data_IF_096060342109
#
_entry.id   IF_096060342109
#
_cell.length_a   1.000
_cell.length_b   1.000
_cell.length_c   1.000
_cell.angle_alpha   90.00
_cell.angle_beta   90.00
_cell.angle_gamma   90.00
#
_symmetry.space_group_name_H-M   'P 1'
#
loop_
_entity.id
_entity.type
_entity.pdbx_description
1 polymer ?
#
# COMPACT_ATOMS: atom_id res chain seq x y z
N UNK A 1 4.38 -39.17 53.72
CA UNK A 1 3.55 -38.46 54.63
C UNK A 1 4.05 -39.06 55.58
N UNK A 2 5.14 -38.91 56.32
CA UNK A 2 5.19 -39.69 57.68
C UNK A 2 5.72 -38.04 58.80
N UNK A 3 5.64 -37.22 58.03
CA UNK A 3 6.34 -35.64 58.46
C UNK A 3 4.95 -34.77 59.28
N UNK A 4 4.94 -34.49 60.56
CA UNK A 4 3.92 -33.23 60.79
C UNK A 4 4.81 -32.04 59.99
N UNK A 5 3.07 -31.62 59.34
CA UNK A 5 3.40 -30.51 58.41
C UNK A 5 3.82 -30.61 56.75
N UNK A 6 3.40 -29.56 56.07
CA UNK A 6 3.63 -29.24 54.67
C UNK A 6 5.03 -29.61 54.39
N UNK A 7 5.22 -29.89 53.33
CA UNK A 7 6.83 -30.24 52.69
C UNK A 7 6.65 -30.17 51.04
N UNK A 8 7.92 -30.55 50.48
CA UNK A 8 7.95 -30.47 49.56
C UNK A 8 7.04 -31.61 48.46
N UNK A 9 6.58 -32.69 48.97
CA UNK A 9 6.20 -33.84 48.96
C UNK A 9 4.68 -34.29 49.74
N UNK A 10 4.60 -33.21 50.83
CA UNK A 10 3.51 -33.59 51.69
C UNK A 10 2.59 -32.76 52.08
N UNK A 11 1.20 -32.62 51.65
CA UNK A 11 0.20 -31.84 52.03
C UNK A 11 -0.11 -32.25 53.84
N UNK A 12 -1.04 -31.11 54.51
CA UNK A 12 -0.88 -30.92 56.04
C UNK A 12 -1.97 -32.18 56.28
N UNK A 13 -2.76 -32.47 55.17
CA UNK A 13 -3.78 -33.58 55.60
C UNK A 13 -3.07 -35.36 54.92
N UNK A 14 -1.52 -35.16 55.09
CA UNK A 14 -1.10 -36.14 54.70
C UNK A 14 -1.47 -36.77 53.31
N UNK A 15 -2.08 -36.04 52.39
CA UNK A 15 -2.14 -36.63 51.21
C UNK A 15 -0.70 -36.08 50.42
N UNK A 16 -0.26 -36.51 48.99
CA UNK A 16 0.76 -36.06 48.37
C UNK A 16 0.48 -34.87 47.78
N UNK A 17 2.07 -34.01 47.89
CA UNK A 17 1.47 -32.96 46.99
C UNK A 17 1.09 -32.96 45.31
N UNK A 18 0.92 -32.61 44.71
CA UNK A 18 0.41 -32.89 43.16
C UNK A 18 -0.48 -31.29 42.66
N UNK A 19 0.17 -31.08 41.60
CA UNK A 19 -0.75 -30.07 41.28
C UNK A 19 -1.93 -30.78 40.47
N UNK A 20 -3.01 -29.85 41.20
CA UNK A 20 -4.44 -29.64 40.66
C UNK A 20 -4.94 -30.45 41.75
N UNK A 21 -4.26 -31.06 42.89
CA UNK A 21 -5.09 -31.06 43.99
C UNK A 21 -6.35 -30.26 44.37
N UNK A 22 -5.99 -29.09 44.54
CA UNK A 22 -7.16 -28.11 45.08
C UNK A 22 -6.28 -27.53 46.47
N UNK A 23 -4.68 -27.80 46.62
CA UNK A 23 -4.14 -27.09 47.48
C UNK A 23 -2.54 -26.41 47.12
N UNK A 24 -2.63 -25.11 47.16
CA UNK A 24 -1.65 -24.73 47.14
C UNK A 24 -0.40 -25.10 47.80
N UNK A 25 0.98 -25.65 47.05
CA UNK A 25 2.04 -26.19 47.70
C UNK A 25 2.81 -25.26 47.32
N UNK A 26 3.10 -23.96 47.84
CA UNK A 26 3.81 -22.94 47.45
C UNK A 26 5.69 -23.63 47.76
N UNK A 27 6.05 -24.47 48.80
CA UNK A 27 7.60 -25.11 48.84
C UNK A 27 7.81 -25.74 47.80
N UNK A 28 6.69 -26.35 46.83
CA UNK A 28 6.48 -27.49 45.43
C UNK A 28 6.86 -26.49 44.79
N UNK A 29 6.80 -25.30 44.22
CA UNK A 29 7.32 -23.94 43.72
C UNK A 29 5.53 -23.91 42.61
N UNK A 30 4.43 -24.21 43.39
CA UNK A 30 3.17 -23.64 42.45
C UNK A 30 2.92 -23.00 43.06
N UNK A 31 2.31 -21.74 41.81
CA UNK A 31 1.69 -20.65 42.43
C UNK A 31 0.01 -20.45 42.35
N UNK A 32 -0.28 -21.17 41.77
CA UNK A 32 -1.77 -21.71 42.20
C UNK A 32 -2.33 -23.09 42.17
N UNK A 33 -3.86 -23.24 42.56
CA UNK A 33 -4.18 -24.73 42.55
C UNK A 33 -5.74 -24.61 42.21
N UNK A 34 -6.25 -24.80 40.89
CA UNK A 34 -7.74 -24.73 40.77
C UNK A 34 -8.22 -26.02 40.98
N UNK A 35 -7.75 -27.41 41.37
CA UNK A 35 -7.99 -28.23 41.53
C UNK A 35 -8.02 -28.81 39.76
N UNK A 36 -7.02 -28.21 38.69
CA UNK A 36 -7.10 -28.44 36.92
C UNK A 36 -6.69 -26.97 36.59
N UNK A 37 -6.78 -27.05 35.31
CA UNK A 37 -6.55 -26.02 34.32
C UNK A 37 -8.07 -25.20 34.44
N UNK A 38 -7.92 -23.66 34.57
CA UNK A 38 -8.32 -22.59 35.09
C UNK A 38 -8.47 -21.52 34.12
N UNK A 39 -9.09 -20.26 34.38
CA UNK A 39 -8.57 -19.42 33.60
C UNK A 39 -7.51 -18.19 34.70
N UNK A 40 -7.05 -19.00 35.56
CA UNK A 40 -5.80 -18.51 36.47
C UNK A 40 -4.74 -19.61 36.64
N UNK A 41 -4.80 -20.44 36.49
CA UNK A 41 -3.72 -21.67 36.56
C UNK A 41 -3.44 -23.18 35.24
N UNK A 42 -2.59 -22.79 35.23
CA UNK A 42 -1.72 -23.66 33.67
C UNK A 42 -1.79 -25.08 34.26
N UNK A 43 -1.79 -26.23 33.84
CA UNK A 43 -1.30 -27.83 34.32
C UNK A 43 -0.50 -27.90 34.93
N UNK A 44 0.83 -26.70 34.96
CA UNK A 44 1.65 -27.31 35.92
C UNK A 44 1.49 -26.14 36.85
N UNK A 45 0.50 -25.92 37.69
CA UNK A 45 0.71 -24.92 39.08
C UNK A 45 0.93 -23.71 38.24
N UNK A 46 0.91 -23.17 37.46
CA UNK A 46 2.14 -21.95 37.62
C UNK A 46 0.46 -20.86 36.92
N UNK A 47 0.75 -19.41 37.42
CA UNK A 47 -0.56 -18.68 36.75
C UNK A 47 0.14 -18.64 35.20
N UNK A 48 -1.65 -18.90 34.18
CA UNK A 48 -2.24 -18.76 32.92
C UNK A 48 -1.62 -17.51 32.93
N UNK A 49 -0.90 -17.19 31.27
CA UNK A 49 -0.49 -16.12 30.84
C UNK A 49 0.09 -16.56 29.31
N UNK A 50 -0.04 -15.33 28.49
CA UNK A 50 0.15 -15.62 27.41
C UNK A 50 1.99 -15.49 27.15
N UNK A 51 2.81 -16.21 26.70
CA UNK A 51 4.13 -16.14 26.21
C UNK A 51 4.80 -17.48 27.58
N UNK A 52 4.08 -17.99 28.28
CA UNK A 52 4.42 -19.33 29.52
C UNK A 52 4.64 -20.39 28.79
N UNK A 53 4.42 -20.66 27.69
CA UNK A 53 4.80 -21.91 26.62
C UNK A 53 4.06 -22.98 26.86
N UNK A 54 2.77 -22.67 27.28
CA UNK A 54 1.49 -23.25 27.56
C UNK A 54 0.50 -22.73 26.98
N UNK A 55 -0.32 -23.67 26.25
CA UNK A 55 -1.44 -23.08 25.55
C UNK A 55 -2.72 -23.14 26.33
N UNK A 56 -2.78 -21.82 27.08
CA UNK A 56 -4.41 -21.83 28.18
C UNK A 56 -5.71 -21.33 27.32
N UNK A 57 -6.02 -22.74 27.08
CA UNK A 57 -7.57 -23.06 26.42
C UNK A 57 -8.59 -21.81 26.81
N UNK A 58 -8.15 -22.10 28.01
CA UNK A 58 -9.49 -21.31 29.30
C UNK A 58 -9.10 -20.03 29.02
N UNK A 59 -7.99 -19.21 29.05
CA UNK A 59 -8.17 -18.13 28.97
C UNK A 59 -8.57 -17.47 27.71
N UNK A 60 -8.69 -18.76 25.91
CA UNK A 60 -8.29 -17.91 25.06
C UNK A 60 -7.45 -17.95 24.06
N UNK A 61 -6.23 -18.25 25.19
CA UNK A 61 -5.05 -18.73 24.16
C UNK A 61 -5.12 -19.89 22.88
N UNK A 62 -5.19 -19.31 21.51
CA UNK A 62 -4.87 -20.23 20.38
C UNK A 62 -3.68 -20.66 20.40
N UNK A 63 -2.45 -20.20 20.69
CA UNK A 63 -1.37 -20.92 20.32
C UNK A 63 -0.27 -20.56 21.66
N UNK A 64 0.68 -20.94 22.16
CA UNK A 64 1.61 -19.89 23.22
C UNK A 64 2.99 -20.93 22.74
N UNK A 65 3.57 -20.19 22.03
CA UNK A 65 5.40 -20.54 21.34
C UNK A 65 6.29 -19.88 22.51
N UNK A 66 5.36 -19.43 23.55
CA UNK A 66 6.57 -18.65 24.54
C UNK A 66 7.24 -17.31 24.34
N UNK A 67 7.13 -17.29 23.08
CA UNK A 67 6.90 -15.70 22.20
C UNK A 67 6.29 -15.39 20.92
N UNK A 68 6.49 -14.42 20.48
CA UNK A 68 6.30 -14.45 18.59
C UNK A 68 6.94 -15.41 18.05
N UNK A 69 6.38 -15.89 17.33
CA UNK A 69 6.84 -17.03 16.00
C UNK A 69 5.95 -16.81 15.11
N UNK A 70 6.34 -17.76 13.69
CA UNK A 70 5.71 -18.20 12.52
C UNK A 70 4.30 -18.56 12.75
N UNK A 71 3.80 -18.93 14.03
CA UNK A 71 2.73 -19.37 13.71
C UNK A 71 1.55 -18.48 14.69
N UNK A 72 2.70 -18.21 15.86
CA UNK A 72 1.69 -17.56 17.05
C UNK A 72 2.22 -15.80 17.38
N UNK A 73 1.36 -15.33 17.33
CA UNK A 73 1.57 -13.68 17.72
C UNK A 73 2.16 -13.36 18.98
N UNK A 74 2.65 -12.49 19.79
CA UNK A 74 2.66 -11.92 20.82
C UNK A 74 1.71 -12.07 21.70
N UNK A 75 0.52 -11.91 20.82
CA UNK A 75 -0.69 -11.97 22.21
C UNK A 75 -1.58 -13.49 22.47
N UNK A 76 -0.38 -14.61 21.41
CA UNK A 76 -0.94 -15.54 22.03
C UNK A 76 -2.18 -16.44 21.03
N UNK A 77 -2.50 -15.50 19.81
CA UNK A 77 -3.03 -15.66 18.70
C UNK A 77 -2.47 -16.53 17.66
N UNK A 78 -3.55 -17.23 16.46
CA UNK A 78 -2.35 -17.69 15.71
C UNK A 78 -1.81 -16.12 14.69
N UNK A 79 -0.83 -16.68 14.55
CA UNK A 79 -0.38 -15.81 13.14
C UNK A 79 -0.62 -15.87 11.71
N UNK A 80 -1.84 -14.87 11.45
CA UNK A 80 -2.76 -14.57 10.17
C UNK A 80 -2.78 -13.41 9.68
N UNK A 81 -2.13 -13.10 8.51
CA UNK A 81 -2.57 -12.00 7.76
C UNK A 81 -3.67 -11.24 7.99
N UNK A 82 -4.01 -10.55 8.14
CA UNK A 82 -5.60 -9.41 8.25
C UNK A 82 -6.01 -9.95 9.20
N UNK A 83 -5.15 -10.14 10.40
CA UNK A 83 -5.71 -10.40 11.76
C UNK A 83 -5.62 -8.75 12.59
N UNK A 84 -5.04 -7.52 12.01
CA UNK A 84 -4.56 -6.49 11.96
C UNK A 84 -3.25 -6.89 13.66
N UNK A 85 -2.42 -7.54 13.80
CA UNK A 85 -1.49 -7.78 14.41
C UNK A 85 0.09 -8.31 13.67
N UNK A 86 0.64 -7.23 13.72
CA UNK A 86 1.72 -7.66 12.76
C UNK A 86 2.91 -8.39 13.51
N UNK A 87 2.96 -9.54 12.68
CA UNK A 87 3.47 -10.95 13.03
C UNK A 87 5.18 -11.01 12.12
N UNK A 88 6.05 -10.31 12.62
CA UNK A 88 7.43 -10.08 12.05
C UNK A 88 8.42 -11.57 11.91
N UNK A 89 7.67 -12.47 12.46
CA UNK A 89 8.28 -13.44 12.57
C UNK A 89 7.79 -14.67 11.80
N UNK A 90 6.42 -14.57 11.00
CA UNK A 90 4.98 -15.03 9.93
C UNK A 90 5.84 -14.31 8.59
N UNK A 91 6.69 -13.16 8.42
CA UNK A 91 7.06 -12.48 7.47
C UNK A 91 6.04 -11.30 7.09
N UNK A 92 5.01 -10.96 8.04
CA UNK A 92 4.30 -9.71 7.82
C UNK A 92 5.65 -8.27 7.72
N UNK A 93 5.28 -7.51 6.76
CA UNK A 93 5.61 -6.30 7.05
C UNK A 93 4.84 -5.32 7.70
N UNK A 94 3.88 -5.36 7.75
CA UNK A 94 2.57 -4.36 8.16
C UNK A 94 1.12 -5.51 8.17
N UNK A 95 0.22 -5.34 9.13
CA UNK A 95 -0.82 -5.73 9.36
C UNK A 95 -1.97 -5.00 10.21
N UNK A 96 -2.79 -4.03 8.86
CA UNK A 96 -3.99 -2.55 9.78
C UNK A 96 -5.07 -3.76 9.83
N UNK A 97 -5.38 -4.78 9.60
CA UNK A 97 -6.39 -6.07 9.46
C UNK A 97 -7.22 -5.89 8.34
N UNK A 98 -7.04 -5.02 7.11
CA UNK A 98 -7.36 -4.82 5.96
C UNK A 98 -6.28 -4.38 4.99
N UNK A 99 -6.95 -4.73 3.55
CA UNK A 99 -6.02 -3.51 2.95
C UNK A 99 -6.14 -1.95 2.97
N UNK A 100 -5.01 -0.86 3.32
CA UNK A 100 -4.89 0.01 3.27
C UNK A 100 -3.97 0.81 2.56
N UNK A 101 -3.61 2.18 2.04
CA UNK A 101 -2.45 2.67 1.56
C UNK A 101 -1.67 2.49 2.24
N UNK A 102 -0.93 1.93 3.14
CA UNK A 102 0.14 1.45 3.75
C UNK A 102 0.83 -0.05 3.64
N UNK A 103 -0.55 -0.97 3.40
CA UNK A 103 -0.76 -2.50 3.77
C UNK A 103 -0.97 -2.89 2.73
N UNK A 104 -0.71 -3.84 1.90
CA UNK A 104 -1.15 -4.73 1.16
C UNK A 104 -1.88 -5.70 2.05
N UNK A 105 -2.98 -6.43 0.98
CA UNK A 105 -3.81 -7.82 1.38
C UNK A 105 -2.91 -8.88 1.71
N UNK A 106 -1.80 -8.71 1.62
CA UNK A 106 -0.59 -10.03 1.92
C UNK A 106 0.07 -9.41 2.86
N UNK A 107 -0.20 -8.42 3.42
CA UNK A 107 0.62 -7.86 4.64
C UNK A 107 2.05 -7.34 4.20
N UNK A 108 2.67 -7.32 2.98
CA UNK A 108 3.34 -6.52 2.81
C UNK A 108 3.47 -5.50 2.67
N UNK A 109 4.21 -4.28 3.03
CA UNK A 109 4.21 -2.62 2.44
C UNK A 109 3.95 -2.53 1.02
N UNK A 110 2.81 -1.62 1.00
CA UNK A 110 2.27 -1.07 -0.83
C UNK A 110 3.43 -0.36 -1.00
N UNK A 111 4.22 -0.46 -2.10
CA UNK A 111 4.72 0.15 -3.40
C UNK A 111 4.21 -0.09 -4.51
N UNK A 112 4.39 1.20 -5.67
CA UNK A 112 4.08 1.00 -7.24
C UNK A 112 5.36 0.39 -7.36
N UNK A 113 5.01 -1.17 -8.29
CA UNK A 113 6.38 -2.20 -9.02
C UNK A 113 6.57 -2.89 -8.22
N UNK A 114 5.25 -3.21 -7.32
CA UNK A 114 5.71 -4.50 -5.94
C UNK A 114 5.03 -5.87 -7.00
N UNK A 115 4.33 -5.39 -8.33
CA UNK A 115 3.15 -6.65 -8.74
C UNK A 115 2.03 -6.35 -7.76
N UNK A 116 1.25 -5.89 -7.02
CA UNK A 116 -0.17 -5.53 -6.20
C UNK A 116 -0.35 -4.19 -6.40
N UNK A 117 -1.60 -4.62 -7.41
CA UNK A 117 -2.59 -3.57 -6.74
C UNK A 117 -2.93 -3.29 -5.87
N UNK A 118 -2.62 -2.39 -5.07
CA UNK A 118 -3.43 -1.67 -4.19
C UNK A 118 -4.76 -0.24 -4.63
N UNK A 119 -5.31 -0.71 -5.14
CA UNK A 119 -6.65 0.51 -4.60
C UNK A 119 -6.61 1.88 -3.93
N UNK A 120 -6.29 1.23 -2.29
CA UNK A 120 -6.86 2.56 -1.13
C UNK A 120 -5.18 2.96 -1.31
N UNK A 121 -4.07 2.58 -1.89
CA UNK A 121 -2.82 3.54 -1.84
C UNK A 121 -2.94 4.43 -3.06
N UNK A 122 -3.97 4.32 -4.05
CA UNK A 122 -4.38 4.80 -5.10
C UNK A 122 -3.68 4.60 -6.69
N UNK A 123 -3.57 3.27 -6.76
CA UNK A 123 -2.95 2.24 -7.59
C UNK A 123 -4.47 2.20 -8.87
N UNK A 124 -4.16 2.26 -10.16
CA UNK A 124 -4.64 1.80 -10.71
C UNK A 124 -4.08 0.74 -11.46
N UNK A 125 -2.83 0.53 -11.77
CA UNK A 125 -2.34 -0.77 -12.29
C UNK A 125 -1.16 -0.85 -11.59
N UNK A 126 -0.17 -2.28 -11.48
CA UNK A 126 0.85 -2.38 -10.97
C UNK A 126 1.12 -3.53 -12.14
N UNK A 127 2.12 -3.34 -13.11
CA UNK A 127 2.99 -4.50 -13.98
C UNK A 127 4.30 -4.78 -13.11
N UNK A 128 4.59 -3.92 -12.14
CA UNK A 128 5.99 -4.23 -11.78
C UNK A 128 7.32 -3.45 -11.99
N UNK A 129 6.75 -2.58 -13.27
CA UNK A 129 7.53 -1.42 -13.93
C UNK A 129 7.05 -1.01 -14.70
N UNK A 130 6.94 0.18 -15.24
CA UNK A 130 6.38 1.00 -16.52
C UNK A 130 6.45 -0.01 -17.45
N UNK A 131 5.39 -0.17 -18.21
CA UNK A 131 4.46 -0.75 -19.57
C UNK A 131 4.06 0.10 -20.52
N UNK A 132 3.57 -0.33 -21.14
CA UNK A 132 2.99 0.08 -22.29
C UNK A 132 1.46 0.72 -21.62
N UNK A 133 0.80 -0.03 -20.81
CA UNK A 133 -0.53 0.13 -19.98
C UNK A 133 -0.74 0.62 -18.68
N UNK A 134 0.90 0.72 -17.80
CA UNK A 134 1.19 1.25 -16.55
C UNK A 134 2.35 2.36 -16.60
N UNK A 135 2.02 3.25 -16.17
CA UNK A 135 3.06 4.47 -15.91
C UNK A 135 3.91 4.37 -14.58
N UNK A 136 4.86 4.74 -14.56
CA UNK A 136 5.85 4.67 -13.73
C UNK A 136 5.11 5.08 -11.87
N UNK A 137 4.27 5.34 -11.71
CA UNK A 137 3.74 6.06 -10.62
C UNK A 137 2.09 5.00 -10.48
N UNK A 138 2.03 4.01 -10.99
CA UNK A 138 1.01 3.18 -11.02
C UNK A 138 -0.21 3.73 -11.29
N UNK A 139 -0.44 5.05 -12.31
CA UNK A 139 -1.38 5.27 -13.15
C UNK A 139 -1.75 4.30 -14.10
N UNK A 140 -3.11 4.70 -14.93
CA UNK A 140 -3.33 3.76 -16.08
C UNK A 140 -2.29 4.79 -17.49
N UNK A 141 -1.54 4.29 -17.98
CA UNK A 141 -0.79 4.79 -19.31
C UNK A 141 -1.87 5.28 -20.03
N UNK A 142 -2.02 6.76 -20.40
CA UNK A 142 -2.66 7.23 -21.44
C UNK A 142 -2.09 8.66 -21.29
N UNK A 143 -1.82 8.93 -23.09
CA UNK A 143 -1.38 10.05 -23.48
C UNK A 143 -2.39 11.34 -22.71
N UNK A 144 -1.63 12.56 -22.61
CA UNK A 144 -2.37 13.84 -22.12
C UNK A 144 -2.79 13.50 -20.47
N UNK A 145 -2.34 12.43 -19.93
CA UNK A 145 -2.29 12.39 -18.51
C UNK A 145 -0.97 12.92 -17.41
N UNK A 146 -0.42 13.40 -17.88
CA UNK A 146 0.72 14.04 -17.13
C UNK A 146 2.20 13.53 -17.23
N UNK A 147 2.11 12.52 -17.54
CA UNK A 147 3.18 11.13 -17.53
C UNK A 147 3.79 11.13 -18.70
N UNK A 148 4.76 11.53 -19.02
CA UNK A 148 5.39 10.73 -20.45
C UNK A 148 5.81 9.05 -20.57
N UNK A 149 5.23 8.18 -21.00
CA UNK A 149 5.36 6.97 -20.45
C UNK A 149 5.85 6.17 -22.39
N UNK A 150 7.32 6.63 -22.11
CA UNK A 150 7.75 5.63 -23.80
C UNK A 150 7.79 4.34 -23.58
N UNK A 151 7.62 3.15 -23.12
CA UNK A 151 6.65 1.92 -23.35
C UNK A 151 5.35 1.81 -23.69
N UNK A 152 4.34 2.81 -24.00
CA UNK A 152 3.07 3.50 -24.36
C UNK A 152 3.21 4.00 -25.65
N UNK A 153 4.29 3.94 -26.02
CA UNK A 153 5.10 4.67 -27.39
C UNK A 153 5.30 6.47 -27.39
N UNK A 154 4.59 7.02 -25.94
CA UNK A 154 4.96 8.04 -26.16
C UNK A 154 6.39 9.05 -26.03
N UNK A 155 6.83 9.91 -26.57
CA UNK A 155 7.88 10.62 -26.96
C UNK A 155 7.56 12.11 -25.72
N UNK A 156 6.55 12.69 -25.48
CA UNK A 156 5.78 13.05 -24.99
C UNK A 156 3.82 12.94 -24.72
N UNK A 157 3.43 13.65 -23.07
CA UNK A 157 2.23 12.81 -22.97
C UNK A 157 1.36 14.01 -23.75
N UNK A 158 0.98 14.23 -24.56
CA UNK A 158 0.02 14.80 -25.65
C UNK A 158 -0.23 16.29 -25.22
N UNK A 159 0.68 16.92 -24.95
CA UNK A 159 -0.02 18.54 -24.73
C UNK A 159 0.55 19.45 -25.78
N UNK A 160 0.11 20.70 -25.73
CA UNK A 160 0.12 21.47 -27.00
C UNK A 160 1.72 21.41 -27.50
N UNK A 161 1.98 21.07 -28.31
CA UNK A 161 3.47 21.37 -29.05
C UNK A 161 3.78 19.94 -29.23
N UNK A 162 2.97 18.90 -28.96
CA UNK A 162 3.63 17.59 -28.94
C UNK A 162 2.78 16.57 -29.90
N UNK A 163 2.68 16.05 -31.08
CA UNK A 163 2.56 15.42 -32.44
C UNK A 163 2.27 13.99 -31.97
N UNK A 164 2.64 13.43 -30.36
CA UNK A 164 2.52 12.02 -30.20
C UNK A 164 0.88 11.71 -29.69
N UNK A 165 0.82 10.16 -29.88
CA UNK A 165 -0.91 10.08 -30.09
C UNK A 165 -1.57 9.90 -30.89
N UNK A 166 -1.32 10.46 -32.33
CA UNK A 166 -1.91 10.12 -33.16
C UNK A 166 -3.15 11.66 -32.76
N UNK A 167 -2.77 12.31 -31.82
CA UNK A 167 -3.86 13.45 -32.75
C UNK A 167 -3.71 14.38 -34.14
N UNK A 168 -4.17 13.89 -34.59
CA UNK A 168 -4.53 14.55 -36.26
C UNK A 168 -5.47 15.84 -36.13
N UNK A 169 -4.48 16.91 -35.27
CA UNK A 169 -5.95 17.72 -35.00
C UNK A 169 -4.51 19.17 -34.69
N UNK A 170 -3.81 19.34 -36.08
CA UNK A 170 -2.44 20.27 -36.83
C UNK A 170 -3.16 21.79 -37.63
N UNK A 171 -4.42 21.94 -36.68
CA UNK A 171 -5.39 22.86 -37.14
C UNK A 171 -5.21 24.16 -36.91
N UNK A 172 -3.88 24.56 -35.80
CA UNK A 172 -3.27 25.96 -35.58
C UNK A 172 -1.95 26.46 -36.77
N UNK A 173 -1.47 25.61 -37.87
CA UNK A 173 -0.84 25.37 -38.73
C UNK A 173 -0.64 25.82 -39.83
N UNK A 174 -1.63 26.23 -40.28
CA UNK A 174 -2.34 27.19 -41.37
C UNK A 174 -2.64 27.92 -41.39
N UNK A 175 -2.69 28.76 -42.37
CA UNK A 175 -2.89 30.14 -42.45
C UNK A 175 -4.87 30.32 -42.78
N UNK A 176 -5.19 31.15 -42.08
CA UNK A 176 -6.57 31.06 -42.05
C UNK A 176 -7.17 32.64 -42.42
N UNK A 177 -8.61 33.00 -42.86
CA UNK A 177 -9.23 34.48 -42.99
C UNK A 177 -10.36 34.95 -41.42
N UNK A 178 -10.01 33.78 -40.75
CA UNK A 178 -10.92 33.87 -39.67
C UNK A 178 -10.02 34.21 -38.57
N UNK A 179 -10.27 34.91 -37.59
CA UNK A 179 -9.64 35.73 -36.40
C UNK A 179 -9.54 33.58 -35.65
N UNK A 180 -8.52 33.39 -35.05
CA UNK A 180 -8.49 31.87 -34.05
C UNK A 180 -8.56 30.84 -35.01
N UNK A 181 -7.98 29.89 -34.40
CA UNK A 181 -7.79 28.90 -35.20
C UNK A 181 -8.70 27.72 -34.48
N UNK A 182 -8.27 26.52 -34.46
CA UNK A 182 -9.73 25.18 -33.91
C UNK A 182 -9.29 24.96 -32.77
N UNK A 183 -8.15 25.37 -32.06
CA UNK A 183 -7.65 24.89 -30.53
C UNK A 183 -7.45 26.16 -29.71
N UNK A 184 -8.34 25.94 -29.23
CA UNK A 184 -8.95 27.26 -27.87
C UNK A 184 -8.02 27.25 -27.02
N UNK A 185 -7.34 26.54 -26.79
CA UNK A 185 -6.21 26.86 -25.77
C UNK A 185 -5.03 27.69 -26.58
N UNK A 186 -4.77 27.30 -27.39
CA UNK A 186 -3.81 27.92 -28.40
C UNK A 186 -4.15 29.22 -28.92
N UNK A 187 -5.74 29.77 -29.39
CA UNK A 187 -5.91 30.40 -30.01
C UNK A 187 -6.27 31.14 -28.37
N UNK A 188 -6.43 31.35 -27.07
CA UNK A 188 -6.65 32.08 -26.15
C UNK A 188 -4.52 32.41 -25.45
N UNK A 189 -3.49 31.53 -25.89
CA UNK A 189 -2.06 32.21 -25.80
C UNK A 189 -1.69 33.00 -26.71
N UNK A 190 -2.14 32.72 -27.84
CA UNK A 190 -1.93 33.82 -28.82
C UNK A 190 -2.42 34.77 -29.05
N UNK A 191 -3.97 34.90 -28.23
CA UNK A 191 -4.79 36.27 -28.27
C UNK A 191 -3.77 37.13 -27.24
N UNK A 192 -3.31 36.60 -26.33
CA UNK A 192 -2.70 37.27 -25.02
C UNK A 192 -1.55 37.92 -25.08
N UNK A 193 -0.98 37.49 -26.36
CA UNK A 193 0.22 38.14 -27.19
C UNK A 193 0.13 39.07 -28.12
N UNK A 194 -0.87 38.97 -29.44
CA UNK A 194 -0.89 39.40 -30.11
C UNK A 194 -2.60 39.55 -30.12
N UNK A 195 -3.63 40.95 -30.43
CA UNK A 195 -4.80 40.84 -30.65
C UNK A 195 -5.20 40.65 -31.66
N UNK A 196 -4.67 40.95 -32.85
CA UNK A 196 -4.78 41.03 -34.56
C UNK A 196 -4.87 39.59 -34.35
N UNK A 197 -4.38 38.45 -34.39
CA UNK A 197 -5.09 36.96 -34.33
C UNK A 197 -5.77 37.03 -34.05
N UNK A 198 -6.62 37.54 -33.19
CA UNK A 198 -7.84 37.25 -32.29
C UNK A 198 -9.26 38.20 -32.78
N UNK A 199 -9.01 39.32 -33.45
CA UNK A 199 -9.95 40.21 -34.06
C UNK A 199 -9.95 40.12 -35.73
N UNK A 200 -8.90 40.34 -36.57
CA UNK A 200 -8.76 39.98 -37.69
C UNK A 200 -8.65 38.40 -38.81
N UNK A 201 -7.46 38.28 -38.64
CA UNK A 201 -7.44 36.62 -39.03
C UNK A 201 -5.83 36.16 -38.35
N UNK A 202 -6.01 34.98 -39.08
CA UNK A 202 -4.94 33.57 -38.73
C UNK A 202 -3.85 33.83 -39.68
N UNK A 203 -2.84 34.61 -39.29
CA UNK A 203 -2.11 34.57 -40.54
C UNK A 203 -0.17 33.88 -40.36
N UNK A 204 0.45 33.99 -41.50
CA UNK A 204 1.80 33.36 -40.84
C UNK A 204 2.30 33.94 -39.80
N UNK A 205 2.46 34.96 -39.21
CA UNK A 205 2.22 35.55 -37.81
C UNK A 205 2.02 34.51 -36.59
N UNK A 206 0.37 34.56 -36.66
CA UNK A 206 0.02 33.96 -35.55
C UNK A 206 0.18 32.94 -35.74
N UNK A 207 1.21 31.86 -36.79
CA UNK A 207 1.49 30.18 -36.77
C UNK A 207 2.77 30.51 -36.16
N UNK A 208 4.06 31.93 -36.42
CA UNK A 208 5.09 31.78 -36.09
C UNK A 208 4.93 31.92 -34.45
N UNK A 209 3.98 32.56 -33.71
CA UNK A 209 3.92 33.02 -32.28
C UNK A 209 3.33 31.69 -31.44
N UNK A 210 2.40 31.15 -32.37
CA UNK A 210 1.92 29.68 -31.95
C UNK A 210 3.09 29.30 -31.35
N UNK A 211 3.96 28.96 -32.54
CA UNK A 211 5.00 27.95 -32.22
C UNK A 211 5.90 28.39 -31.17
N UNK A 212 6.39 29.81 -31.14
CA UNK A 212 7.37 30.77 -30.13
C UNK A 212 6.93 30.56 -28.75
N UNK A 213 5.88 31.36 -29.09
CA UNK A 213 5.57 32.02 -27.47
C UNK A 213 4.69 30.59 -26.76
N UNK A 214 3.43 29.69 -27.67
CA UNK A 214 2.73 29.05 -26.99
C UNK A 214 3.08 27.29 -27.38
N UNK A 215 3.94 27.18 -27.72
CA UNK A 215 5.12 26.27 -27.54
C UNK A 215 3.97 24.92 -29.30
N UNK A 216 3.49 25.66 -30.09
CA UNK A 216 3.13 24.66 -30.97
C UNK A 216 3.75 24.03 -31.59
N UNK A 217 3.71 22.33 -32.80
CA UNK A 217 4.52 22.16 -32.79
C UNK A 217 3.95 21.92 -34.34
N UNK A 218 4.28 22.62 -35.16
CA UNK A 218 4.06 22.69 -36.64
C UNK A 218 4.73 21.93 -37.19
N UNK A 219 4.35 21.46 -38.06
CA UNK A 219 5.32 20.54 -39.55
C UNK A 219 6.07 21.85 -40.10
N UNK A 220 7.47 21.38 -40.66
CA UNK A 220 7.91 21.95 -41.09
C UNK A 220 7.07 23.12 -42.24
N UNK A 221 7.38 24.42 -41.98
CA UNK A 221 6.42 25.65 -42.72
C UNK A 221 7.67 25.57 -43.83
N UNK A 222 6.54 25.53 -45.42
CA UNK A 222 7.66 25.83 -46.42
C UNK A 222 7.70 27.28 -46.70
N UNK A 223 9.24 27.49 -47.07
CA UNK A 223 9.53 29.20 -47.38
C UNK A 223 8.90 29.85 -47.55
N UNK A 224 8.58 30.91 -47.30
CA UNK A 224 7.83 32.26 -47.73
C UNK A 224 8.03 32.45 -48.96
N UNK A 225 7.89 32.89 -50.10
CA UNK A 225 8.37 33.70 -50.89
C UNK A 225 8.33 35.35 -51.26
N UNK A 226 9.57 35.51 -50.96
CA UNK A 226 10.00 36.68 -50.74
C UNK A 226 9.47 38.24 -51.79
#
# INVERSE_FOLDING_TARGET
CDTKGESLYCNQDCSITVCGDGIINVSAGEECDDAGVSETCTIECTLSSCGDGITNTTTGEQCDDGQESALCNGNCTFAVCGDGITNTSAGEECDDGQETAFCNDDCTLNSCGDEIININAGEECDDGQETASCNSNCTIAVCGDGIINTHAGETCDGHFGCNDCNFSETNCCEVRITPTCDIPEVTACVCAFDDFCCTNEWDNLCIEESVDQCQLACPALPPIPG
#
